data_IF_209092771842
#
_entry.id   IF_209092771842
#
_cell.length_a   1.000
_cell.length_b   1.000
_cell.length_c   1.000
_cell.angle_alpha   90.00
_cell.angle_beta   90.00
_cell.angle_gamma   90.00
#
_symmetry.space_group_name_H-M   'P 1'
#
loop_
_entity.id
_entity.type
_entity.pdbx_description
1 polymer ?
#
# COMPACT_ATOMS: atom_id res chain seq x y z
N UNK A 1 18.63 98.57 -25.19
CA UNK A 1 20.12 99.08 -25.65
C UNK A 1 20.79 97.22 -25.51
N UNK A 2 20.77 97.11 -26.94
CA UNK A 2 22.51 96.85 -27.58
C UNK A 2 23.21 95.39 -26.51
N UNK A 3 23.40 94.26 -26.60
CA UNK A 3 23.95 93.44 -28.17
C UNK A 3 23.60 92.18 -27.47
N UNK A 4 23.58 91.34 -28.15
CA UNK A 4 23.86 90.05 -29.23
C UNK A 4 25.55 89.56 -29.17
N UNK A 5 25.75 88.50 -28.80
CA UNK A 5 26.95 87.82 -29.41
C UNK A 5 26.69 85.77 -29.39
N UNK A 6 26.19 85.70 -30.31
CA UNK A 6 26.52 84.14 -31.00
C UNK A 6 28.11 84.25 -31.78
N UNK A 7 28.61 83.26 -31.96
CA UNK A 7 28.26 81.67 -32.18
C UNK A 7 28.72 80.34 -32.05
N UNK A 8 28.59 79.35 -32.14
CA UNK A 8 29.00 78.47 -32.45
C UNK A 8 28.49 76.77 -32.10
N UNK A 9 28.03 76.15 -33.21
CA UNK A 9 27.69 74.64 -32.93
C UNK A 9 29.13 73.98 -33.02
N UNK A 10 29.27 72.22 -32.08
CA UNK A 10 29.44 71.34 -32.53
C UNK A 10 29.49 70.21 -31.62
N UNK A 11 28.63 69.38 -32.49
CA UNK A 11 28.16 68.06 -31.61
C UNK A 11 28.83 67.20 -30.94
N UNK A 12 28.93 66.30 -29.90
CA UNK A 12 29.48 64.58 -29.30
C UNK A 12 28.64 64.41 -27.72
N UNK A 13 27.75 63.72 -28.39
CA UNK A 13 26.96 62.90 -26.81
C UNK A 13 27.59 62.51 -25.68
N UNK A 14 26.52 62.78 -25.38
CA UNK A 14 25.97 62.49 -23.69
C UNK A 14 26.29 60.88 -22.79
N UNK A 15 27.22 60.98 -22.60
CA UNK A 15 27.48 59.15 -22.00
C UNK A 15 27.15 59.67 -20.46
N UNK A 16 25.68 59.74 -19.78
CA UNK A 16 25.33 59.11 -18.38
C UNK A 16 25.92 58.31 -17.94
N UNK A 17 26.99 58.40 -16.74
CA UNK A 17 27.75 57.29 -15.84
C UNK A 17 26.67 56.76 -14.72
N UNK A 18 25.67 55.84 -15.23
CA UNK A 18 25.02 55.01 -13.97
C UNK A 18 25.77 54.55 -13.18
N UNK A 19 26.53 54.81 -11.86
CA UNK A 19 27.04 53.48 -11.12
C UNK A 19 26.00 52.73 -10.82
N UNK A 20 26.83 51.57 -11.06
CA UNK A 20 25.77 50.32 -10.55
C UNK A 20 26.31 50.52 -9.15
N UNK A 21 25.63 50.49 -8.22
CA UNK A 21 25.86 49.58 -6.69
C UNK A 21 26.11 47.96 -7.08
N UNK A 22 27.11 47.49 -7.01
CA UNK A 22 27.63 45.79 -6.69
C UNK A 22 26.73 45.28 -5.35
N UNK A 23 25.38 45.03 -6.03
CA UNK A 23 25.05 44.34 -5.05
C UNK A 23 25.40 42.81 -4.83
N UNK A 24 26.12 42.06 -3.81
CA UNK A 24 26.56 40.64 -3.86
C UNK A 24 25.65 39.85 -4.31
N UNK A 25 25.17 39.40 -5.74
CA UNK A 25 24.38 38.45 -6.44
C UNK A 25 24.71 37.26 -5.21
N UNK A 26 23.98 36.57 -4.55
CA UNK A 26 24.13 35.22 -3.63
C UNK A 26 24.29 33.81 -5.18
N UNK A 27 25.13 33.32 -5.31
CA UNK A 27 25.13 32.63 -6.89
C UNK A 27 24.28 30.96 -6.23
N UNK A 28 22.93 31.30 -7.48
CA UNK A 28 22.65 30.16 -7.31
C UNK A 28 23.30 29.03 -7.45
N UNK A 29 23.78 27.96 -6.79
CA UNK A 29 24.68 26.57 -6.66
C UNK A 29 23.44 26.24 -8.26
N UNK A 30 25.39 25.93 -8.89
CA UNK A 30 24.89 24.70 -9.88
C UNK A 30 24.26 22.77 -9.33
N UNK A 31 23.38 23.17 -9.09
CA UNK A 31 22.79 21.73 -8.66
C UNK A 31 21.86 21.00 -9.97
N UNK A 32 22.41 20.82 -11.56
CA UNK A 32 21.35 20.33 -12.20
C UNK A 32 22.48 19.39 -13.05
N UNK A 33 22.57 18.47 -12.68
CA UNK A 33 22.86 17.13 -13.61
C UNK A 33 23.24 15.76 -12.80
N UNK A 34 23.06 15.64 -11.36
CA UNK A 34 23.02 14.25 -10.77
C UNK A 34 21.52 13.88 -10.39
N UNK A 35 20.81 14.58 -9.89
CA UNK A 35 19.67 14.13 -9.30
C UNK A 35 18.39 13.23 -9.88
N UNK A 36 18.62 12.63 -10.88
CA UNK A 36 17.63 11.92 -10.87
C UNK A 36 17.35 10.10 -10.44
N UNK A 37 18.68 9.52 -10.03
CA UNK A 37 18.83 8.52 -10.02
C UNK A 37 18.56 7.99 -8.68
N UNK A 38 18.72 9.11 -7.74
CA UNK A 38 18.73 8.49 -6.10
C UNK A 38 17.32 8.03 -6.00
N UNK A 39 16.25 8.44 -6.14
CA UNK A 39 14.80 8.36 -5.98
C UNK A 39 14.25 7.36 -6.34
N UNK A 40 14.55 6.49 -7.25
CA UNK A 40 14.35 5.33 -8.51
C UNK A 40 14.84 4.00 -7.60
N UNK A 41 16.13 4.08 -7.44
CA UNK A 41 17.10 3.13 -6.89
C UNK A 41 17.40 2.78 -5.65
N UNK A 42 16.39 2.21 -4.97
CA UNK A 42 15.56 2.01 -3.79
C UNK A 42 16.79 0.79 -3.31
N UNK A 43 17.40 0.91 -2.25
CA UNK A 43 17.94 -0.48 -1.80
C UNK A 43 16.73 -1.07 -0.22
N UNK A 44 16.30 -2.12 -0.10
CA UNK A 44 15.81 -2.61 0.90
C UNK A 44 16.56 -3.52 1.63
N UNK A 45 16.10 -3.40 2.54
CA UNK A 45 16.70 -4.38 4.09
C UNK A 45 16.17 -5.72 4.24
N UNK A 46 16.87 -6.58 4.04
CA UNK A 46 16.98 -7.85 3.68
C UNK A 46 16.59 -8.18 4.76
N UNK A 47 15.74 -9.52 4.99
CA UNK A 47 15.08 -10.57 6.33
C UNK A 47 13.47 -9.45 6.61
N UNK A 48 12.72 -8.96 5.82
CA UNK A 48 11.83 -8.24 5.37
C UNK A 48 10.79 -7.97 4.56
N UNK A 49 11.38 -8.94 3.63
CA UNK A 49 10.44 -9.46 2.37
C UNK A 49 9.14 -10.37 3.19
N UNK A 50 8.54 -9.80 3.54
CA UNK A 50 6.85 -11.11 4.68
C UNK A 50 5.77 -10.49 4.11
N UNK A 51 4.53 -11.13 4.24
CA UNK A 51 3.73 -10.52 4.26
C UNK A 51 2.83 -10.10 5.12
N UNK A 52 3.95 -10.14 6.44
CA UNK A 52 3.14 -9.70 7.60
C UNK A 52 4.39 -9.81 8.57
N UNK A 53 4.02 -8.58 8.81
CA UNK A 53 5.54 -8.25 9.82
C UNK A 53 4.96 -8.05 11.30
N UNK A 54 5.74 -8.34 12.02
CA UNK A 54 5.62 -8.55 13.36
C UNK A 54 6.56 -7.97 14.08
N UNK A 55 6.01 -7.78 15.75
CA UNK A 55 7.07 -6.93 16.46
C UNK A 55 8.72 -7.62 16.73
N UNK A 56 8.56 -8.91 16.38
CA UNK A 56 9.80 -9.74 16.77
C UNK A 56 10.42 -9.48 15.46
N UNK A 57 10.18 -9.27 14.35
CA UNK A 57 10.38 -9.43 12.73
C UNK A 57 11.79 -7.90 12.74
N UNK A 58 11.32 -6.86 13.32
CA UNK A 58 11.67 -5.74 13.53
C UNK A 58 12.50 -5.44 14.55
N UNK A 59 12.37 -5.81 16.00
CA UNK A 59 13.04 -5.53 17.13
C UNK A 59 14.92 -5.78 16.60
N UNK A 60 15.26 -6.78 16.28
CA UNK A 60 16.56 -6.82 15.33
C UNK A 60 16.59 -5.03 15.36
N UNK A 61 16.12 -4.53 14.35
CA UNK A 61 16.37 -3.60 13.29
C UNK A 61 16.47 -2.36 14.31
N UNK A 62 15.42 -2.18 15.30
CA UNK A 62 15.59 -1.14 16.83
C UNK A 62 16.88 -1.07 17.57
N UNK A 63 17.05 -2.31 17.79
CA UNK A 63 18.19 -2.77 18.51
C UNK A 63 19.67 -2.38 18.00
N UNK A 64 19.21 -2.00 16.50
CA UNK A 64 20.52 -1.77 16.04
C UNK A 64 20.38 -0.16 15.79
N UNK A 65 19.66 0.42 15.69
CA UNK A 65 19.75 1.84 15.23
C UNK A 65 19.55 2.22 16.54
N UNK A 66 19.66 2.04 17.94
CA UNK A 66 19.77 2.29 19.65
C UNK A 66 21.13 2.35 19.43
N UNK A 67 21.86 1.40 18.66
CA UNK A 67 23.59 1.67 18.70
C UNK A 67 23.89 2.62 18.23
N UNK A 68 23.18 3.02 17.01
CA UNK A 68 23.31 4.39 16.28
C UNK A 68 23.21 5.54 16.68
N UNK A 69 24.34 6.95 16.96
CA UNK A 69 24.35 8.21 17.29
C UNK A 69 23.60 9.17 16.70
N UNK A 70 23.39 8.52 15.15
CA UNK A 70 22.62 9.58 14.10
C UNK A 70 20.93 9.45 14.72
N UNK A 71 20.60 8.51 15.51
CA UNK A 71 19.04 8.39 15.30
C UNK A 71 19.06 8.23 17.08
N UNK A 72 17.62 9.12 17.70
CA UNK A 72 17.64 9.05 18.61
C UNK A 72 16.03 8.08 18.95
N UNK A 73 16.24 6.87 19.44
CA UNK A 73 15.32 6.20 19.74
C UNK A 73 14.67 6.27 21.04
N UNK A 74 13.35 6.70 21.41
CA UNK A 74 12.47 6.68 22.58
C UNK A 74 11.41 5.84 22.52
N UNK A 75 11.00 5.06 23.60
CA UNK A 75 9.84 3.92 24.07
C UNK A 75 8.69 5.41 24.42
N UNK A 76 8.05 5.82 23.25
CA UNK A 76 7.37 6.31 23.87
C UNK A 76 5.77 6.39 24.45
N UNK A 77 5.26 4.86 24.39
CA UNK A 77 4.62 4.48 25.29
C UNK A 77 4.21 2.40 25.17
N UNK A 78 3.19 1.67 25.54
CA UNK A 78 3.36 0.51 25.16
C UNK A 78 1.61 0.03 24.38
N UNK A 79 1.67 -1.26 23.79
CA UNK A 79 0.18 -1.48 23.42
C UNK A 79 -0.83 -2.03 24.73
N UNK A 80 -2.13 -2.29 24.38
CA UNK A 80 -2.73 -2.84 25.16
C UNK A 80 -2.13 -4.21 26.10
N UNK A 81 -1.19 -5.27 25.36
CA UNK A 81 -0.54 -6.08 26.08
C UNK A 81 0.87 -5.94 26.65
N UNK A 82 1.63 -4.66 26.46
CA UNK A 82 2.60 -4.07 26.87
C UNK A 82 3.72 -4.20 26.24
N UNK A 83 3.51 -4.48 24.38
CA UNK A 83 4.57 -4.63 23.81
C UNK A 83 5.09 -3.11 23.78
N UNK A 84 6.45 -2.79 23.70
CA UNK A 84 7.11 -1.45 23.51
C UNK A 84 6.30 -0.52 22.34
N UNK A 85 6.16 0.89 21.68
CA UNK A 85 6.01 1.41 21.29
C UNK A 85 7.20 2.66 21.14
N UNK A 86 7.85 2.22 19.75
CA UNK A 86 9.07 3.02 19.68
C UNK A 86 9.27 4.32 18.39
N UNK A 87 9.16 5.84 18.83
CA UNK A 87 9.44 6.82 18.18
C UNK A 87 11.22 6.80 17.69
N UNK A 88 11.70 6.91 16.79
CA UNK A 88 12.98 6.92 16.00
C UNK A 88 12.61 8.62 15.52
N UNK A 89 14.16 9.16 15.69
CA UNK A 89 14.33 10.77 15.04
C UNK A 89 15.47 10.69 14.57
N UNK A 90 15.69 11.66 13.32
CA UNK A 90 16.58 12.18 13.26
C UNK A 90 16.78 13.37 12.44
N UNK A 91 17.82 14.61 12.63
CA UNK A 91 17.49 15.79 11.97
C UNK A 91 17.34 16.78 13.26
N UNK A 92 17.90 18.02 13.10
CA UNK A 92 17.58 19.09 14.17
C UNK A 92 16.92 20.24 13.17
N UNK A 93 16.60 19.97 12.35
CA UNK A 93 15.64 21.53 11.62
C UNK A 93 14.03 21.73 12.14
N UNK A 94 13.92 23.21 11.87
CA UNK A 94 12.22 23.30 12.34
C UNK A 94 11.44 23.19 11.26
N UNK A 95 11.30 22.63 10.77
CA UNK A 95 10.06 21.85 9.85
C UNK A 95 10.41 20.39 10.53
N UNK A 96 8.52 19.90 10.99
CA UNK A 96 8.70 19.00 11.73
C UNK A 96 7.43 18.12 11.07
N UNK A 97 8.54 16.91 10.51
CA UNK A 97 7.59 15.77 9.18
C UNK A 97 7.60 14.61 10.67
N UNK A 98 6.31 13.91 11.05
CA UNK A 98 6.20 12.97 11.58
C UNK A 98 5.41 11.46 10.00
N UNK A 99 5.78 10.36 10.39
CA UNK A 99 5.51 9.01 9.90
C UNK A 99 5.35 8.20 10.73
N UNK A 100 3.99 7.51 10.70
CA UNK A 100 3.22 6.49 11.07
C UNK A 100 3.22 5.28 10.64
N UNK A 101 3.32 3.96 10.72
CA UNK A 101 2.66 3.45 10.60
C UNK A 101 2.04 1.92 11.31
N UNK A 102 1.15 0.51 10.38
CA UNK A 102 1.23 -0.51 11.09
C UNK A 102 0.40 0.22 12.16
N UNK A 103 -1.05 0.73 12.39
CA UNK A 103 -1.95 1.08 13.21
C UNK A 103 -3.06 0.12 13.16
N UNK A 104 -3.32 -0.43 11.69
CA UNK A 104 -4.10 -1.64 11.46
C UNK A 104 -2.43 -3.03 11.86
N UNK A 105 -2.64 -4.06 12.46
CA UNK A 105 -2.04 -4.99 12.68
C UNK A 105 -1.59 -5.68 11.03
N UNK A 106 -2.72 -5.48 10.39
CA UNK A 106 -2.49 -6.51 9.11
C UNK A 106 -2.25 -5.63 8.07
N UNK A 107 -1.77 -4.57 8.16
CA UNK A 107 -1.25 -3.67 6.94
C UNK A 107 0.55 -3.42 7.20
N UNK A 108 1.09 -4.02 7.17
CA UNK A 108 2.68 -4.32 7.04
C UNK A 108 3.55 -3.95 6.08
N UNK A 109 2.95 -3.27 4.77
CA UNK A 109 3.84 -2.69 3.73
C UNK A 109 5.09 -1.80 4.38
N UNK A 110 4.37 -0.68 5.08
CA UNK A 110 5.07 0.11 5.13
C UNK A 110 6.14 0.75 6.52
N UNK A 111 6.09 -0.53 7.53
CA UNK A 111 7.08 -0.96 8.35
C UNK A 111 8.21 -1.38 7.98
N UNK A 112 8.60 -1.92 7.30
CA UNK A 112 9.99 -2.31 6.39
C UNK A 112 10.22 -1.60 5.60
N UNK A 113 9.55 -0.09 4.73
CA UNK A 113 9.89 0.82 4.10
C UNK A 113 10.51 1.99 5.08
N UNK A 114 9.89 2.07 6.48
CA UNK A 114 10.48 3.04 7.06
C UNK A 114 12.30 2.80 7.60
N UNK A 115 12.15 1.60 7.51
CA UNK A 115 13.86 0.74 7.95
C UNK A 115 14.47 0.72 6.49
N UNK A 116 14.01 0.73 5.70
CA UNK A 116 14.49 1.08 4.34
C UNK A 116 15.20 2.88 4.41
N UNK A 117 14.02 3.63 4.32
CA UNK A 117 14.69 4.89 4.69
C UNK A 117 15.90 5.24 5.41
N UNK A 118 15.61 4.54 7.05
CA UNK A 118 16.87 4.78 7.85
C UNK A 118 17.66 4.15 7.58
N UNK A 119 18.35 3.03 6.66
CA UNK A 119 19.15 2.29 5.84
C UNK A 119 20.04 3.52 5.41
N UNK A 120 19.13 3.84 4.17
CA UNK A 120 19.62 5.06 3.88
C UNK A 120 19.92 6.33 4.05
N UNK A 121 19.13 6.77 5.02
CA UNK A 121 19.43 8.19 6.11
C UNK A 121 21.13 7.71 6.28
N UNK A 122 21.46 6.81 6.91
CA UNK A 122 22.87 6.27 7.76
C UNK A 122 24.04 5.92 6.65
N UNK A 123 23.65 5.48 5.57
CA UNK A 123 24.34 5.37 4.05
C UNK A 123 24.70 6.49 3.54
N UNK A 124 23.34 7.59 3.28
CA UNK A 124 24.07 8.13 2.73
C UNK A 124 23.97 10.40 2.87
N UNK A 125 25.14 10.28 3.88
CA UNK A 125 25.61 11.22 4.46
C UNK A 125 25.60 12.42 3.40
N UNK A 126 26.04 13.01 2.35
CA UNK A 126 25.54 13.68 1.47
C UNK A 126 24.07 14.08 0.97
N UNK A 127 23.42 13.12 1.11
CA UNK A 127 22.11 13.07 0.69
C UNK A 127 21.37 13.35 2.47
N UNK A 128 21.64 13.03 3.20
CA UNK A 128 20.98 13.42 4.99
C UNK A 128 21.40 14.74 5.06
N UNK A 129 22.99 15.13 4.88
CA UNK A 129 22.79 16.32 4.94
C UNK A 129 22.33 17.78 4.35
N UNK A 130 21.83 17.35 2.94
CA UNK A 130 21.07 18.42 2.13
C UNK A 130 19.88 18.45 3.06
N UNK A 131 19.16 17.83 3.70
CA UNK A 131 18.21 18.54 4.52
C UNK A 131 17.70 18.10 6.03
N UNK A 132 18.70 17.31 6.77
CA UNK A 132 18.80 17.32 8.08
C UNK A 132 18.79 18.36 8.87
N UNK A 133 19.51 19.61 8.61
CA UNK A 133 19.43 20.82 9.43
C UNK A 133 17.81 21.68 8.81
N UNK A 134 17.30 21.32 8.06
CA UNK A 134 15.95 21.94 7.99
C UNK A 134 14.86 21.10 8.21
N UNK A 135 14.90 19.96 8.24
CA UNK A 135 13.80 18.83 8.65
C UNK A 135 14.19 17.95 10.34
N UNK A 136 13.48 18.40 11.13
CA UNK A 136 13.48 17.33 12.14
C UNK A 136 12.35 15.60 12.17
N UNK A 137 13.30 14.78 11.72
CA UNK A 137 12.03 13.64 11.37
C UNK A 137 11.98 13.06 12.52
N UNK A 138 10.46 12.16 12.59
CA UNK A 138 9.75 11.50 13.37
C UNK A 138 9.27 10.57 12.96
N UNK A 139 9.68 9.01 13.75
CA UNK A 139 9.25 7.90 13.18
C UNK A 139 8.44 6.85 13.72
N UNK A 140 7.30 6.37 13.50
CA UNK A 140 6.71 5.64 14.53
C UNK A 140 6.83 3.83 13.70
N UNK A 141 7.41 3.10 13.66
CA UNK A 141 7.46 2.09 12.99
C UNK A 141 6.67 1.32 12.86
N UNK A 142 5.81 1.09 13.90
CA UNK A 142 4.78 0.30 14.29
C UNK A 142 3.85 0.88 15.51
N UNK A 143 2.82 1.63 15.42
CA UNK A 143 1.76 2.13 16.24
C UNK A 143 0.79 0.58 16.34
N UNK A 144 0.71 -0.45 15.75
CA UNK A 144 -0.03 -1.54 16.81
C UNK A 144 0.40 -2.85 16.88
N UNK A 145 0.92 -3.71 17.53
CA UNK A 145 1.90 -4.35 17.72
C UNK A 145 1.13 -5.74 17.88
N UNK A 146 0.57 -5.23 18.80
CA UNK A 146 -0.47 -6.15 19.69
C UNK A 146 -1.47 -6.92 18.49
N UNK A 147 -2.17 -6.21 17.42
CA UNK A 147 -3.00 -6.40 16.23
C UNK A 147 -1.60 -6.92 14.97
N UNK A 148 -0.45 -6.36 15.54
CA UNK A 148 0.53 -7.31 13.93
C UNK A 148 0.94 -8.50 14.49
N UNK A 149 0.92 -8.70 16.08
CA UNK A 149 0.89 -10.36 15.99
C UNK A 149 0.28 -11.19 15.96
N UNK A 150 -1.33 -10.87 15.83
CA UNK A 150 -2.46 -11.42 15.15
C UNK A 150 -2.79 -11.38 14.13
N UNK A 151 -2.39 -10.67 12.52
CA UNK A 151 -2.59 -10.69 11.46
C UNK A 151 -3.58 -10.00 11.86
N UNK A 152 -3.90 -8.69 12.04
CA UNK A 152 -5.96 -8.27 12.15
C UNK A 152 -5.59 -6.85 11.99
N UNK A 153 -6.35 -6.42 11.62
CA UNK A 153 -6.91 -5.03 11.12
C UNK A 153 -6.91 -4.21 12.86
N UNK A 154 -7.45 -5.06 14.05
CA UNK A 154 -7.83 -4.53 15.22
C UNK A 154 -6.42 -4.64 16.41
N UNK A 155 -6.66 -3.74 17.27
CA UNK A 155 -5.79 -4.02 18.29
C UNK A 155 -6.52 -5.69 18.93
N UNK A 156 -5.39 -5.51 20.28
CA UNK A 156 -6.06 -6.84 20.70
C UNK A 156 -7.53 -6.76 21.69
N UNK A 157 -8.50 -5.15 21.68
CA UNK A 157 -9.46 -4.98 22.46
C UNK A 157 -10.00 -4.93 21.24
N UNK A 158 -10.04 -4.94 19.98
CA UNK A 158 -10.88 -5.39 18.76
C UNK A 158 -11.38 -3.91 18.45
N UNK A 159 -10.58 -3.28 19.03
CA UNK A 159 -11.12 -2.11 18.65
C UNK A 159 -10.19 -1.16 17.17
N UNK A 160 -10.69 -0.95 16.08
CA UNK A 160 -9.52 -0.15 14.96
C UNK A 160 -9.84 1.44 15.16
N UNK A 161 -8.05 1.31 15.39
CA UNK A 161 -7.26 2.28 16.35
C UNK A 161 -7.49 4.03 15.33
N UNK A 162 -7.67 3.27 14.26
CA UNK A 162 -7.95 4.61 13.03
C UNK A 162 -9.89 4.74 13.32
N UNK A 163 -10.31 4.52 13.77
CA UNK A 163 -11.99 4.55 14.21
C UNK A 163 -12.18 5.19 15.78
N UNK A 164 -10.70 5.33 16.59
CA UNK A 164 -11.06 5.76 17.70
C UNK A 164 -9.83 7.06 18.27
N UNK A 165 -10.15 8.03 17.17
CA UNK A 165 -9.53 8.96 17.43
C UNK A 165 -9.56 10.36 18.44
N UNK A 166 -11.09 10.04 18.25
CA UNK A 166 -11.95 11.10 19.04
C UNK A 166 -11.89 9.96 20.58
N UNK A 167 -12.16 9.07 20.76
CA UNK A 167 -12.61 8.60 22.18
C UNK A 167 -11.30 8.28 22.76
N UNK A 168 -10.24 7.82 22.03
CA UNK A 168 -8.80 7.33 22.59
C UNK A 168 -9.00 6.32 23.44
N UNK A 169 -9.88 5.47 23.41
CA UNK A 169 -10.04 3.89 23.79
C UNK A 169 -8.96 3.14 24.08
N UNK A 170 -8.06 3.13 22.95
CA UNK A 170 -6.96 2.35 22.75
C UNK A 170 -5.58 3.13 23.17
N UNK A 171 -4.61 2.27 24.10
CA UNK A 171 -3.72 2.66 24.46
C UNK A 171 -2.75 2.72 23.35
N UNK A 172 -2.84 2.39 21.96
CA UNK A 172 -2.18 2.89 20.71
C UNK A 172 -2.34 4.43 20.19
N UNK A 173 -3.91 4.38 20.22
CA UNK A 173 -4.26 5.54 19.76
C UNK A 173 -4.10 6.88 20.77
N UNK A 174 -4.21 6.26 21.80
CA UNK A 174 -3.21 7.58 23.23
C UNK A 174 -2.08 8.07 22.71
N UNK A 175 -1.14 7.24 22.41
CA UNK A 175 0.32 7.35 22.03
C UNK A 175 0.46 7.99 20.59
N UNK A 176 0.00 7.64 19.85
CA UNK A 176 -0.28 8.44 18.70
C UNK A 176 -1.09 9.85 18.46
N UNK A 177 -2.32 9.94 19.82
CA UNK A 177 -2.31 11.45 19.57
C UNK A 177 -1.53 12.20 20.59
N UNK A 178 -0.63 11.56 21.32
CA UNK A 178 -0.20 12.53 22.56
C UNK A 178 1.16 13.05 21.89
N UNK A 179 1.43 12.13 20.51
CA UNK A 179 2.57 12.60 19.66
C UNK A 179 2.73 13.74 18.85
N UNK A 180 1.79 13.34 17.96
CA UNK A 180 0.65 14.27 17.14
C UNK A 180 0.57 15.71 17.84
N UNK A 181 0.03 15.85 18.91
CA UNK A 181 0.27 17.02 20.09
C UNK A 181 1.50 17.75 20.52
N UNK A 182 2.32 16.80 20.85
CA UNK A 182 3.53 16.71 21.30
C UNK A 182 4.30 17.61 20.27
N UNK A 183 4.93 17.08 19.13
CA UNK A 183 5.77 17.16 18.42
C UNK A 183 5.32 17.99 16.91
N UNK A 184 3.63 18.69 17.46
CA UNK A 184 3.05 19.59 16.58
C UNK A 184 3.55 19.81 14.76
N UNK A 185 3.75 18.67 14.19
CA UNK A 185 4.53 18.39 12.80
C UNK A 185 3.97 19.37 11.64
N UNK A 186 4.16 19.74 11.17
CA UNK A 186 3.94 20.49 10.02
C UNK A 186 3.45 19.51 8.74
N UNK A 187 4.02 18.45 8.46
CA UNK A 187 3.64 17.19 7.75
C UNK A 187 3.43 15.52 8.68
N UNK A 188 2.28 15.12 8.19
CA UNK A 188 2.07 13.93 8.80
C UNK A 188 1.97 12.45 7.60
N UNK A 189 2.73 11.43 7.63
CA UNK A 189 2.52 10.80 6.73
C UNK A 189 1.44 9.50 7.56
N UNK A 190 0.39 8.94 7.08
CA UNK A 190 -0.38 8.28 7.43
C UNK A 190 -0.15 7.29 6.30
N UNK A 191 0.83 6.06 6.98
CA UNK A 191 0.73 4.78 6.13
C UNK A 191 -0.13 3.80 6.35
N UNK A 192 -0.58 3.03 5.21
CA UNK A 192 -1.66 1.91 5.35
C UNK A 192 -1.00 1.11 4.01
N UNK A 193 -1.71 -0.17 4.48
CA UNK A 193 -1.92 -1.02 3.09
C UNK A 193 -3.61 -0.69 2.90
N UNK A 194 -4.19 -1.42 1.38
CA UNK A 194 -5.33 -1.43 0.94
C UNK A 194 -5.24 -2.70 0.12
N UNK A 195 -6.25 -2.98 0.27
CA UNK A 195 -7.13 -4.50 -0.71
C UNK A 195 -6.55 -4.48 -1.63
N UNK A 196 -6.19 -5.87 -2.13
CA UNK A 196 -5.24 -6.36 -3.33
C UNK A 196 -6.32 -5.57 -4.94
N UNK A 197 -7.56 -6.17 -3.87
CA UNK A 197 -8.94 -5.72 -5.04
C UNK A 197 -9.15 -4.65 -5.83
N UNK A 198 -8.37 -3.18 -5.14
CA UNK A 198 -8.48 -1.98 -5.70
C UNK A 198 -7.88 -1.87 -7.39
N UNK A 199 -8.70 -1.41 -8.19
CA UNK A 199 -8.48 -1.01 -9.27
C UNK A 199 -8.17 0.71 -9.35
N UNK A 200 -7.12 1.15 -10.40
CA UNK A 200 -7.06 2.34 -10.78
C UNK A 200 -8.52 2.75 -11.63
N UNK A 201 -9.47 4.16 -10.81
CA UNK A 201 -10.59 4.22 -11.94
C UNK A 201 -10.85 2.69 -12.19
N UNK A 202 -11.08 2.92 -13.87
CA UNK A 202 -11.62 1.55 -14.35
C UNK A 202 -11.07 1.28 -15.62
N UNK A 203 -9.57 1.25 -15.17
CA UNK A 203 -8.40 0.83 -16.39
C UNK A 203 -7.76 -0.30 -16.59
N UNK A 204 -8.13 -1.31 -15.83
CA UNK A 204 -7.42 -2.69 -15.91
C UNK A 204 -6.73 -2.47 -15.17
N UNK A 205 -6.03 -1.26 -14.15
CA UNK A 205 -4.80 -1.53 -13.24
C UNK A 205 -4.66 -2.19 -12.08
N UNK A 206 -3.95 -2.38 -10.78
CA UNK A 206 -4.40 -2.42 -9.77
C UNK A 206 -3.46 -1.00 -9.28
N UNK A 207 -4.28 -0.98 -8.37
CA UNK A 207 -4.17 0.71 -7.54
C UNK A 207 -3.05 0.17 -6.86
N UNK A 208 -1.62 0.13 -7.11
CA UNK A 208 -0.52 -0.41 -5.89
C UNK A 208 0.06 0.66 -4.92
N UNK A 209 -0.33 2.16 -5.46
CA UNK A 209 -0.01 3.02 -4.38
C UNK A 209 -1.40 3.67 -4.68
N UNK A 210 -2.19 4.46 -3.53
CA UNK A 210 -2.83 5.70 -3.27
C UNK A 210 -2.66 6.38 -2.63
N UNK A 211 -3.27 7.71 -2.78
CA UNK A 211 -2.51 8.86 -2.44
C UNK A 211 -3.88 9.43 -1.06
N UNK A 212 -4.16 10.27 -0.52
CA UNK A 212 -4.95 11.54 -0.46
C UNK A 212 -4.47 12.34 0.79
N UNK A 213 -4.84 13.72 0.23
CA UNK A 213 -5.05 14.74 1.47
C UNK A 213 -6.02 14.60 2.35
N UNK A 214 -6.07 14.58 3.56
CA UNK A 214 -7.35 14.00 4.54
C UNK A 214 -8.28 15.26 4.44
N UNK A 215 -9.48 14.94 4.56
CA UNK A 215 -10.54 16.07 4.64
C UNK A 215 -10.00 16.53 6.50
N UNK A 216 -10.88 17.71 6.65
CA UNK A 216 -10.83 18.34 8.04
C UNK A 216 -12.01 18.56 8.64
N UNK A 217 -13.18 18.50 7.41
CA UNK A 217 -14.50 19.08 7.73
C UNK A 217 -15.45 18.55 6.41
N UNK A 218 -16.65 18.28 7.01
CA UNK A 218 -17.41 17.43 5.92
C UNK A 218 -17.88 18.27 4.88
N UNK A 219 -17.41 19.20 4.83
CA UNK A 219 -17.29 20.20 3.42
C UNK A 219 -16.23 19.87 2.52
N UNK A 220 -15.23 19.21 2.84
CA UNK A 220 -14.15 18.84 2.36
C UNK A 220 -13.39 20.51 2.09
N UNK A 221 -13.28 21.29 2.40
CA UNK A 221 -12.59 22.69 2.21
C UNK A 221 -10.98 22.43 2.03
N UNK A 222 -10.37 23.00 1.11
CA UNK A 222 -8.89 23.29 1.26
C UNK A 222 -8.65 24.27 1.99
N UNK A 223 -8.13 24.29 2.78
CA UNK A 223 -7.19 25.33 3.79
C UNK A 223 -5.63 25.43 3.62
N UNK A 224 -4.74 26.42 3.90
CA UNK A 224 -3.57 25.91 3.64
C UNK A 224 -2.76 24.30 3.86
N UNK A 225 -2.97 24.22 5.10
CA UNK A 225 -2.31 22.75 5.38
C UNK A 225 -2.66 21.55 4.56
N UNK A 226 -4.20 21.43 4.33
CA UNK A 226 -4.37 20.72 3.10
C UNK A 226 -3.94 21.06 1.56
N UNK A 227 -3.89 22.21 1.65
CA UNK A 227 -3.22 22.62 0.28
C UNK A 227 -1.83 22.26 0.45
N UNK A 228 -1.15 22.47 1.08
CA UNK A 228 0.17 21.86 1.46
C UNK A 228 0.49 20.22 0.99
N UNK A 229 -0.67 19.68 1.51
CA UNK A 229 -0.54 18.22 1.65
C UNK A 229 -0.97 17.62 0.29
N UNK A 230 -2.25 18.40 -0.82
CA UNK A 230 -2.54 18.20 -2.11
C UNK A 230 -1.20 18.46 -2.64
N UNK A 231 -0.27 19.91 -2.88
CA UNK A 231 0.35 19.87 -3.61
C UNK A 231 2.00 19.01 -3.51
N UNK A 232 2.23 18.56 -2.58
CA UNK A 232 3.10 17.60 -1.67
C UNK A 232 2.72 16.56 -2.42
N UNK A 233 1.84 15.93 -2.62
CA UNK A 233 1.20 14.40 -3.14
C UNK A 233 1.10 14.93 -4.80
N UNK A 234 1.43 15.77 -5.54
CA UNK A 234 0.88 16.16 -6.71
C UNK A 234 2.94 16.22 -7.79
N UNK A 235 3.87 16.59 -6.27
CA UNK A 235 5.09 16.66 -6.57
C UNK A 235 5.68 15.17 -6.63
N UNK A 236 5.30 14.25 -5.63
CA UNK A 236 5.11 12.70 -5.58
C UNK A 236 5.11 11.98 -6.59
N UNK A 237 3.79 12.61 -7.48
CA UNK A 237 3.33 11.74 -8.85
C UNK A 237 4.90 11.66 -9.69
N UNK A 238 5.15 12.55 -9.69
CA UNK A 238 6.76 12.29 -10.80
C UNK A 238 7.62 10.84 -10.30
N UNK A 239 7.07 10.21 -8.55
CA UNK A 239 7.92 8.68 -8.46
C UNK A 239 7.50 7.91 -8.95
N UNK A 240 6.12 7.94 -8.70
CA UNK A 240 5.05 7.29 -9.05
C UNK A 240 4.87 6.70 -10.20
N UNK A 241 4.88 7.95 -11.22
CA UNK A 241 5.19 7.65 -13.17
C UNK A 241 6.49 6.51 -13.06
N UNK A 242 7.44 7.52 -12.97
CA UNK A 242 8.79 6.59 -13.27
C UNK A 242 8.44 4.91 -12.56
N UNK A 243 8.09 4.95 -11.81
CA UNK A 243 7.95 3.43 -10.90
C UNK A 243 7.39 2.44 -11.18
N UNK A 244 5.43 3.20 -11.33
CA UNK A 244 4.52 2.19 -10.99
C UNK A 244 3.38 2.58 -12.43
N UNK A 245 3.88 3.15 -13.64
CA UNK A 245 3.10 3.83 -14.08
C UNK A 245 1.91 3.70 -14.94
N UNK A 246 0.56 4.38 -14.37
CA UNK A 246 -1.09 4.09 -14.22
C UNK A 246 -1.50 3.27 -12.89
N UNK A 247 -0.60 2.97 -12.17
CA UNK A 247 -0.75 1.92 -11.17
C UNK A 247 -1.11 2.98 -9.82
N UNK A 248 -1.56 4.35 -10.04
CA UNK A 248 -1.49 4.89 -8.49
C UNK A 248 -3.31 5.45 -8.73
N UNK A 249 -3.94 5.89 -7.78
CA UNK A 249 -4.59 6.28 -7.71
C UNK A 249 -5.02 7.00 -6.16
N UNK A 250 -6.25 7.89 -5.99
CA UNK A 250 -6.90 8.62 -5.76
C UNK A 250 -7.76 7.95 -4.24
N UNK A 251 -7.69 7.83 -2.84
CA UNK A 251 -8.67 7.53 -1.89
C UNK A 251 -9.66 8.13 -1.76
N UNK A 252 -10.69 7.50 -1.02
CA UNK A 252 -11.77 8.28 -1.27
C UNK A 252 -11.93 9.63 0.33
N UNK A 253 -11.95 10.95 0.04
CA UNK A 253 -11.77 11.68 0.99
C UNK A 253 -13.00 12.08 1.53
N UNK A 254 -13.86 11.06 2.02
CA UNK A 254 -15.07 11.09 2.96
C UNK A 254 -14.78 11.57 4.23
N UNK A 255 -15.24 12.92 4.77
CA UNK A 255 -14.59 13.08 6.33
C UNK A 255 -14.87 12.06 7.26
N UNK A 256 -14.44 11.46 7.84
CA UNK A 256 -14.47 10.43 9.15
C UNK A 256 -13.56 10.81 10.19
N UNK A 257 -14.13 11.61 11.05
CA UNK A 257 -14.09 12.56 12.68
C UNK A 257 -13.54 11.17 13.49
N UNK A 258 -13.22 10.13 13.19
CA UNK A 258 -13.05 9.20 13.88
C UNK A 258 -11.52 8.53 13.43
N UNK A 259 -11.11 9.19 12.09
CA UNK A 259 -9.97 8.71 11.79
C UNK A 259 -8.69 9.10 12.19
N UNK A 260 -7.79 8.92 12.33
CA UNK A 260 -6.44 9.72 12.71
C UNK A 260 -6.02 10.58 11.59
N UNK A 261 -6.34 10.65 10.32
CA UNK A 261 -5.46 11.39 8.87
C UNK A 261 -6.32 12.49 9.60
N UNK A 262 -7.65 12.51 9.59
CA UNK A 262 -8.40 13.54 9.56
C UNK A 262 -8.58 14.67 10.37
N UNK A 263 -8.49 13.89 11.70
CA UNK A 263 -8.26 14.37 13.16
C UNK A 263 -6.97 15.06 12.76
N UNK A 264 -5.72 15.11 11.95
CA UNK A 264 -4.34 15.78 12.35
C UNK A 264 -4.33 16.58 11.17
N UNK A 265 -5.26 16.36 10.12
CA UNK A 265 -5.54 17.27 8.94
C UNK A 265 -6.36 18.84 10.00
N UNK A 266 -7.31 18.30 10.90
CA UNK A 266 -8.28 19.20 11.31
C UNK A 266 -7.00 19.96 12.19
N UNK A 267 -6.48 19.22 12.79
CA UNK A 267 -5.07 19.81 13.90
C UNK A 267 -4.58 21.43 12.82
N UNK A 268 -4.61 21.19 12.04
CA UNK A 268 -3.34 21.91 10.81
C UNK A 268 -2.26 21.39 10.28
N UNK A 269 -2.13 19.98 10.38
CA UNK A 269 -1.02 18.88 9.93
C UNK A 269 -1.18 18.72 8.13
N UNK A 270 0.05 19.08 7.70
CA UNK A 270 -0.31 18.76 6.11
C UNK A 270 -0.37 17.12 5.82
N UNK A 271 -1.38 16.85 6.09
CA UNK A 271 -1.35 15.21 6.27
C UNK A 271 -1.32 14.61 4.93
N UNK A 272 -0.56 13.10 4.65
CA UNK A 272 -0.60 12.82 3.66
C UNK A 272 -0.62 11.18 4.03
N UNK A 273 -1.94 10.73 3.13
CA UNK A 273 -2.31 9.01 3.17
C UNK A 273 -1.66 8.28 2.24
N UNK A 274 -1.33 7.24 2.31
CA UNK A 274 -0.22 6.23 1.13
C UNK A 274 -1.01 5.27 1.54
N UNK A 275 -1.53 4.72 1.04
CA UNK A 275 -2.33 3.02 0.76
C UNK A 275 -1.31 2.32 -0.32
N UNK A 276 -1.07 1.16 0.14
CA UNK A 276 0.05 0.10 -0.24
C UNK A 276 -0.68 -0.89 -0.85
N UNK A 277 -0.98 -1.32 -2.23
CA UNK A 277 -2.58 -2.58 -2.59
C UNK A 277 -1.26 -2.93 -3.17
N UNK A 278 -2.22 -4.39 -4.25
CA UNK A 278 -0.97 -5.22 -5.18
C UNK A 278 -0.39 -4.54 -6.12
N UNK A 279 0.46 -5.37 -6.93
CA UNK A 279 1.37 -4.67 -7.92
C UNK A 279 1.58 -6.34 -8.32
N UNK A 280 1.62 -6.76 -9.70
CA UNK A 280 1.10 -8.04 -10.08
C UNK A 280 2.43 -9.05 -10.24
N UNK A 281 2.34 -10.28 -10.06
CA UNK A 281 3.58 -10.96 -9.21
C UNK A 281 4.25 -10.49 -8.15
N UNK A 282 3.55 -9.55 -7.33
CA UNK A 282 3.88 -9.05 -6.33
C UNK A 282 2.92 -9.66 -4.36
N UNK A 283 3.34 -10.78 -4.34
CA UNK A 283 2.87 -11.38 -3.07
C UNK A 283 3.32 -10.67 -1.95
N UNK A 284 4.27 -10.18 -1.51
CA UNK A 284 4.96 -9.32 -0.51
C UNK A 284 5.02 -8.43 -0.53
N UNK A 285 3.79 -7.62 -1.66
CA UNK A 285 3.70 -6.05 -1.90
C UNK A 285 5.26 -5.00 -1.86
N UNK A 286 6.20 -5.63 -1.92
CA UNK A 286 7.77 -5.18 -1.97
C UNK A 286 8.54 -4.11 -3.31
N UNK A 287 6.94 -4.12 -4.67
CA UNK A 287 7.35 -3.08 -5.32
C UNK A 287 6.10 -1.60 -5.05
N UNK A 288 5.30 -2.31 -3.82
CA UNK A 288 4.52 -0.87 -2.67
C UNK A 288 5.68 -0.53 -1.92
N UNK A 289 6.13 -1.32 -1.48
CA UNK A 289 7.34 -1.14 -0.68
C UNK A 289 8.89 0.03 -1.35
N UNK A 290 8.54 -0.95 -2.43
CA UNK A 290 9.85 0.51 -2.87
C UNK A 290 9.58 1.23 -3.29
N UNK A 291 8.42 1.62 -3.98
CA UNK A 291 7.89 3.57 -4.24
C UNK A 291 7.41 3.72 -2.85
N UNK A 292 7.04 3.13 -1.46
CA UNK A 292 6.65 3.82 -0.60
C UNK A 292 8.18 4.83 -0.34
N UNK A 293 9.40 3.79 0.23
CA UNK A 293 10.79 4.54 -0.24
C UNK A 293 10.89 6.07 -0.45
N UNK A 294 10.97 5.34 -1.92
CA UNK A 294 11.10 6.57 -3.31
C UNK A 294 10.05 7.57 -2.87
N UNK A 295 8.96 7.33 -2.36
CA UNK A 295 8.41 8.67 -1.91
C UNK A 295 8.41 9.55 -1.04
N UNK A 296 9.08 8.56 0.02
CA UNK A 296 9.43 9.77 1.16
C UNK A 296 10.88 10.23 1.09
N UNK A 297 11.90 9.39 0.43
CA UNK A 297 12.80 10.37 -0.22
C UNK A 297 12.31 11.32 -0.64
N UNK A 298 11.61 11.61 -1.60
CA UNK A 298 11.43 12.50 -2.55
C UNK A 298 10.60 13.54 -1.66
N UNK A 299 9.98 13.22 -0.89
CA UNK A 299 9.21 14.36 0.07
C UNK A 299 10.06 14.59 1.30
N UNK A 300 11.02 14.61 1.61
CA UNK A 300 12.03 15.02 2.21
C UNK A 300 12.63 16.13 1.62
N UNK A 301 12.98 15.68 0.53
CA UNK A 301 13.68 16.48 -0.30
C UNK A 301 12.94 17.66 -0.94
N UNK A 302 11.56 17.08 -1.32
CA UNK A 302 10.65 18.16 -1.33
C UNK A 302 10.55 19.26 -0.42
N UNK A 303 10.14 18.87 0.80
CA UNK A 303 9.92 19.84 2.10
C UNK A 303 11.02 20.75 1.96
N UNK A 304 12.57 20.09 2.24
CA UNK A 304 13.18 20.74 2.62
C UNK A 304 13.72 21.63 1.27
N UNK A 305 13.57 21.84 0.34
CA UNK A 305 13.46 22.55 -0.37
C UNK A 305 12.37 23.34 -0.88
N UNK A 306 11.55 23.41 -0.40
CA UNK A 306 10.17 23.86 -0.49
C UNK A 306 9.51 24.02 -2.08
N UNK A 307 10.05 22.43 -2.84
CA UNK A 307 9.24 22.09 -4.23
C UNK A 307 8.26 22.42 -4.80
N UNK A 308 7.69 21.61 -3.67
CA UNK A 308 6.11 21.48 -3.31
C UNK A 308 5.32 22.87 -3.48
N UNK A 309 5.92 23.97 -3.06
CA UNK A 309 5.26 24.84 -3.27
C UNK A 309 4.71 25.82 -4.25
N UNK A 310 5.63 25.50 -5.66
CA UNK A 310 5.75 26.23 -6.69
C UNK A 310 4.43 24.70 -7.81
N UNK A 311 3.82 23.64 -7.25
CA UNK A 311 3.09 22.54 -7.82
C UNK A 311 1.86 23.17 -7.51
N UNK A 312 1.14 22.99 -8.82
CA UNK A 312 -0.75 23.38 -8.45
C UNK A 312 -1.29 22.24 -8.11
N UNK A 313 -2.47 22.84 -8.22
CA UNK A 313 -3.38 21.68 -7.43
C UNK A 313 -3.75 20.31 -8.46
N UNK A 314 -3.38 20.98 -9.52
CA UNK A 314 -3.81 20.23 -11.03
C UNK A 314 -3.21 18.62 -10.89
N UNK A 315 -2.33 18.30 -10.68
CA UNK A 315 -1.82 16.99 -10.40
C UNK A 315 -2.24 16.13 -9.65
N UNK A 316 -2.99 16.48 -8.59
CA UNK A 316 -3.54 15.70 -7.32
C UNK A 316 -4.76 15.65 -7.84
N UNK A 317 -5.52 16.59 -8.77
CA UNK A 317 -7.06 16.44 -8.79
C UNK A 317 -6.98 15.51 -10.69
N UNK A 318 -6.23 15.07 -10.97
CA UNK A 318 -6.00 14.42 -12.12
C UNK A 318 -5.58 13.10 -11.22
N UNK A 319 -4.88 12.38 -10.52
CA UNK A 319 -5.47 10.98 -9.93
C UNK A 319 -6.74 10.40 -9.72
N UNK A 320 -6.77 9.76 -10.60
CA UNK A 320 -8.15 8.88 -10.62
C UNK A 320 -8.82 8.26 -9.42
N UNK A 321 -9.79 8.55 -8.88
CA UNK A 321 -10.01 7.80 -7.87
C UNK A 321 -10.33 6.30 -7.85
N UNK A 322 -9.54 5.52 -6.66
CA UNK A 322 -10.03 4.27 -6.96
C UNK A 322 -11.07 3.46 -7.22
N UNK A 323 -11.46 2.54 -7.68
CA UNK A 323 -12.60 1.40 -7.67
C UNK A 323 -12.11 0.56 -6.86
N UNK A 324 -13.26 0.38 -5.50
CA UNK A 324 -13.04 -0.60 -4.60
C UNK A 324 -13.40 -2.02 -5.15
N UNK A 325 -12.93 -3.14 -4.67
CA UNK A 325 -13.70 -4.45 -5.01
C UNK A 325 -13.91 -4.90 -6.62
N UNK A 326 -13.12 -4.18 -7.12
CA UNK A 326 -13.03 -4.92 -8.62
C UNK A 326 -12.71 -5.63 -8.98
N UNK A 327 -11.30 -5.88 -9.00
CA UNK A 327 -10.26 -7.04 -9.73
C UNK A 327 -11.02 -8.24 -8.93
N UNK A 328 -10.41 -9.43 -9.51
CA UNK A 328 -10.49 -11.14 -9.20
C UNK A 328 -9.14 -11.53 -8.92
N UNK A 329 -9.24 -12.55 -8.14
CA UNK A 329 -7.45 -13.33 -8.21
C UNK A 329 -7.78 -14.26 -9.51
N UNK A 330 -8.91 -14.60 -9.60
CA UNK A 330 -9.18 -15.45 -11.20
C UNK A 330 -10.00 -15.25 -11.46
N UNK A 331 -10.02 -15.55 -12.78
CA UNK A 331 -11.51 -15.27 -13.93
C UNK A 331 -11.56 -16.76 -14.67
N UNK A 332 -12.14 -17.72 -14.69
CA UNK A 332 -12.35 -18.42 -15.85
C UNK A 332 -13.65 -18.27 -16.81
N UNK A 333 -13.38 -17.57 -18.17
CA UNK A 333 -14.01 -16.97 -19.20
C UNK A 333 -14.97 -18.47 -20.10
N UNK A 334 -16.09 -18.16 -19.67
CA UNK A 334 -16.85 -18.98 -20.93
C UNK A 334 -16.92 -20.34 -20.03
N UNK A 335 -17.58 -20.49 -18.97
CA UNK A 335 -17.11 -22.07 -18.48
C UNK A 335 -18.49 -22.77 -19.21
N UNK A 336 -19.09 -23.92 -19.65
CA UNK A 336 -19.98 -24.05 -19.57
C UNK A 336 -20.85 -25.43 -18.22
N UNK A 337 -21.89 -24.90 -18.02
CA UNK A 337 -22.94 -25.31 -16.72
C UNK A 337 -24.04 -26.58 -17.78
N UNK A 338 -24.18 -27.88 -17.17
CA UNK A 338 -25.31 -28.42 -17.12
C UNK A 338 -26.17 -28.63 -16.10
N UNK A 339 -27.11 -27.95 -15.81
CA UNK A 339 -27.85 -28.21 -14.22
C UNK A 339 -29.49 -28.84 -15.06
N UNK A 340 -29.68 -30.24 -15.01
CA UNK A 340 -30.84 -30.68 -15.26
C UNK A 340 -30.57 -30.88 -17.06
N UNK A 341 -31.96 -30.10 -17.89
CA UNK A 341 -32.09 -29.85 -18.80
C UNK A 341 -31.09 -28.47 -19.74
N UNK A 342 -31.13 -27.69 -18.30
CA UNK A 342 -30.60 -26.76 -18.89
C UNK A 342 -29.05 -26.42 -19.23
N UNK A 343 -28.56 -26.31 -20.59
CA UNK A 343 -26.93 -25.46 -20.59
C UNK A 343 -26.83 -24.17 -21.13
N UNK A 344 -26.59 -23.79 -20.43
CA UNK A 344 -25.86 -22.06 -20.26
C UNK A 344 -24.25 -22.18 -19.86
N UNK A 345 -23.59 -20.76 -20.35
CA UNK A 345 -21.72 -20.62 -20.44
C UNK A 345 -22.10 -18.95 -19.44
N UNK A 346 -21.24 -19.31 -18.92
CA UNK A 346 -20.85 -18.14 -17.89
C UNK A 346 -19.43 -18.26 -17.38
N UNK A 347 -18.64 -16.93 -16.98
CA UNK A 347 -17.86 -16.89 -16.40
C UNK A 347 -17.79 -17.15 -15.16
N UNK A 348 -16.62 -17.28 -14.22
CA UNK A 348 -16.13 -17.64 -12.15
C UNK A 348 -15.37 -16.69 -12.11
N UNK A 349 -15.61 -15.57 -11.10
CA UNK A 349 -14.58 -14.95 -10.72
C UNK A 349 -14.45 -15.12 -9.49
N UNK A 350 -13.13 -15.91 -9.01
CA UNK A 350 -12.95 -16.09 -7.70
C UNK A 350 -11.99 -14.51 -6.91
N UNK A 351 -11.90 -14.67 -5.92
CA UNK A 351 -10.97 -14.44 -4.72
C UNK A 351 -10.72 -15.35 -3.47
N UNK A 352 -8.98 -14.95 -3.43
CA UNK A 352 -8.58 -16.07 -2.51
C UNK A 352 -8.86 -14.93 -0.86
N UNK A 353 -8.96 -16.24 -0.29
CA UNK A 353 -8.25 -15.22 1.77
C UNK A 353 -7.00 -15.24 1.40
N UNK A 354 -6.71 -13.66 2.65
CA UNK A 354 -4.93 -14.21 3.00
C UNK A 354 -4.34 -15.31 3.03
N UNK A 355 -5.12 -16.49 3.65
CA UNK A 355 -4.88 -17.95 3.92
C UNK A 355 -5.21 -18.67 2.61
N UNK A 356 -4.78 -18.35 1.48
CA UNK A 356 -4.86 -18.79 0.05
C UNK A 356 -5.20 -20.68 0.19
N UNK A 357 -4.63 -20.99 1.11
CA UNK A 357 -4.65 -22.76 1.08
C UNK A 357 -6.14 -23.31 1.95
N UNK A 358 -6.62 -22.40 2.49
CA UNK A 358 -7.83 -22.51 2.98
C UNK A 358 -8.84 -22.58 2.98
N UNK A 359 -9.51 -20.84 2.16
CA UNK A 359 -10.46 -20.45 2.12
C UNK A 359 -10.32 -19.34 0.61
N UNK A 360 -11.01 -19.76 -0.31
CA UNK A 360 -11.29 -18.83 -1.01
C UNK A 360 -12.67 -18.98 -1.89
N UNK A 361 -13.56 -17.78 -2.40
CA UNK A 361 -14.10 -17.46 -2.75
C UNK A 361 -14.86 -17.56 -4.36
N UNK A 362 -15.79 -17.74 -4.62
CA UNK A 362 -16.61 -17.19 -5.72
C UNK A 362 -17.30 -16.13 -5.34
N UNK A 363 -16.80 -15.23 -6.48
CA UNK A 363 -17.33 -13.83 -6.05
C UNK A 363 -18.45 -12.93 -6.91
N UNK A 364 -18.23 -14.08 -8.00
CA UNK A 364 -18.95 -13.37 -9.36
C UNK A 364 -19.22 -13.91 -9.92
N UNK A 365 -20.51 -14.63 -10.66
CA UNK A 365 -20.87 -15.34 -11.54
C UNK A 365 -22.06 -14.86 -12.38
N UNK A 366 -21.34 -14.99 -14.02
CA UNK A 366 -22.00 -14.28 -15.19
C UNK A 366 -21.23 -13.68 -16.05
N UNK A 367 -21.71 -12.22 -16.42
CA UNK A 367 -20.78 -11.84 -17.51
C UNK A 367 -19.63 -10.68 -16.51
N UNK A 368 -18.04 -11.27 -16.43
CA UNK A 368 -17.05 -10.66 -16.33
C UNK A 368 -16.25 -9.70 -17.32
N UNK A 369 -16.81 -9.25 -18.19
CA UNK A 369 -16.21 -9.31 -19.06
C UNK A 369 -15.49 -7.28 -18.42
N UNK A 370 -16.28 -6.79 -17.78
CA UNK A 370 -15.71 -5.60 -17.38
C UNK A 370 -15.08 -5.70 -15.83
N UNK A 371 -14.83 -6.48 -15.29
CA UNK A 371 -13.94 -6.70 -14.46
C UNK A 371 -12.27 -7.57 -14.34
N UNK A 372 -11.41 -6.55 -14.07
CA UNK A 372 -9.83 -7.59 -14.51
C UNK A 372 -9.82 -8.21 -13.34
N UNK A 373 -8.43 -8.98 -13.82
CA UNK A 373 -8.14 -9.98 -12.92
C UNK A 373 -7.11 -10.45 -12.85
N UNK A 374 -6.01 -10.83 -11.75
CA UNK A 374 -4.33 -11.22 -11.59
C UNK A 374 -4.11 -12.72 -12.61
N UNK A 375 -5.45 -13.46 -13.12
CA UNK A 375 -5.12 -14.60 -13.15
C UNK A 375 -6.46 -14.63 -14.46
N UNK A 376 -6.08 -14.86 -15.60
CA UNK A 376 -7.79 -15.28 -16.78
C UNK A 376 -7.47 -16.58 -17.68
N UNK A 377 -8.25 -17.34 -17.42
CA UNK A 377 -8.45 -18.65 -18.05
C UNK A 377 -9.65 -18.89 -18.98
N UNK A 378 -9.04 -18.99 -20.55
CA UNK A 378 -10.21 -19.55 -21.59
C UNK A 378 -10.90 -21.00 -20.82
N UNK A 379 -11.76 -21.09 -20.75
CA UNK A 379 -12.72 -22.16 -20.20
C UNK A 379 -14.01 -22.61 -21.78
N UNK A 380 -13.85 -21.91 -22.91
CA UNK A 380 -14.44 -22.15 -24.19
C UNK A 380 -14.70 -23.76 -24.43
N UNK A 381 -14.02 -24.32 -23.78
CA UNK A 381 -14.33 -26.19 -23.92
C UNK A 381 -14.39 -26.97 -23.02
N UNK A 382 -14.30 -26.41 -21.35
CA UNK A 382 -14.86 -26.85 -20.46
C UNK A 382 -16.08 -26.79 -19.74
N UNK A 383 -16.22 -27.75 -19.24
CA UNK A 383 -17.58 -28.29 -18.75
C UNK A 383 -17.47 -27.79 -17.25
N UNK A 384 -18.42 -27.44 -16.45
CA UNK A 384 -17.91 -27.20 -15.01
C UNK A 384 -18.89 -28.49 -14.25
N UNK A 385 -17.73 -29.04 -13.08
CA UNK A 385 -18.29 -30.21 -12.24
C UNK A 385 -18.23 -30.09 -11.18
N UNK A 386 -19.21 -29.85 -9.63
CA UNK A 386 -19.13 -30.26 -8.69
C UNK A 386 -17.95 -31.25 -8.00
N UNK A 387 -17.18 -30.45 -7.59
CA UNK A 387 -16.50 -31.87 -6.63
C UNK A 387 -17.18 -32.82 -5.74
N UNK A 388 -16.97 -34.18 -5.37
CA UNK A 388 -16.90 -35.22 -4.42
C UNK A 388 -16.53 -34.74 -2.95
N UNK A 389 -17.00 -35.02 -2.13
CA UNK A 389 -16.28 -35.44 -0.94
C UNK A 389 -15.73 -37.00 -0.92
N UNK A 390 -14.38 -37.02 -0.61
CA UNK A 390 -13.75 -38.48 0.20
C UNK A 390 -14.27 -38.66 1.68
N UNK A 391 -14.49 -39.45 1.98
CA UNK A 391 -14.49 -39.81 3.61
C UNK A 391 -13.73 -40.74 3.67
N UNK A 392 -12.63 -39.63 4.90
CA UNK A 392 -11.71 -40.09 5.69
C UNK A 392 -11.86 -41.58 6.18
N UNK A 393 -11.08 -42.66 6.07
CA UNK A 393 -11.76 -43.85 6.65
C UNK A 393 -11.23 -44.27 8.64
N UNK A 394 -12.04 -44.83 8.70
CA UNK A 394 -11.39 -44.74 10.20
C UNK A 394 -10.29 -45.49 10.76
N UNK A 395 -9.29 -46.24 10.09
CA UNK A 395 -8.24 -46.65 10.25
C UNK A 395 -6.93 -45.77 9.69
N UNK A 396 -7.82 -44.31 9.26
CA UNK A 396 -6.81 -43.25 9.08
C UNK A 396 -6.47 -43.45 7.04
N UNK A 397 -6.28 -42.41 6.85
CA UNK A 397 -5.31 -42.47 5.15
C UNK A 397 -4.42 -41.56 5.09
N UNK A 398 -3.22 -41.81 4.15
CA UNK A 398 -2.23 -41.77 4.08
C UNK A 398 -1.75 -41.53 2.78
N UNK A 399 -1.64 -40.34 1.92
CA UNK A 399 -1.65 -40.25 0.20
C UNK A 399 -0.19 -39.63 0.04
N UNK A 400 0.45 -39.70 -1.12
CA UNK A 400 1.35 -39.37 -1.46
C UNK A 400 0.76 -38.13 -2.24
N UNK A 401 1.86 -36.81 -2.59
CA UNK A 401 1.08 -36.19 -4.18
C UNK A 401 0.63 -36.84 -5.13
N UNK A 402 0.84 -37.91 -5.58
CA UNK A 402 0.89 -38.23 -6.96
C UNK A 402 -0.72 -38.93 -6.48
N UNK A 403 -0.73 -39.38 -5.62
CA UNK A 403 -2.24 -40.84 -4.90
C UNK A 403 -3.21 -39.21 -5.05
N UNK A 404 -3.16 -38.14 -3.93
CA UNK A 404 -3.97 -37.47 -3.95
C UNK A 404 -4.55 -36.40 -5.30
N UNK A 405 -3.33 -36.48 -6.38
CA UNK A 405 -3.89 -35.98 -7.58
C UNK A 405 -4.77 -36.79 -8.39
N UNK A 406 -4.75 -37.82 -8.11
CA UNK A 406 -5.35 -39.06 -8.76
C UNK A 406 -7.00 -38.74 -8.01
N UNK A 407 -7.10 -38.41 -6.92
CA UNK A 407 -8.44 -38.73 -6.70
C UNK A 407 -9.08 -37.24 -7.33
N UNK A 408 -8.26 -36.45 -7.01
CA UNK A 408 -8.37 -34.86 -7.80
C UNK A 408 -8.96 -35.24 -9.05
N UNK A 409 -8.19 -36.08 -10.12
CA UNK A 409 -8.70 -36.17 -11.29
C UNK A 409 -10.31 -37.45 -11.47
N UNK A 410 -10.41 -38.01 -10.45
CA UNK A 410 -11.04 -39.26 -9.90
C UNK A 410 -12.59 -37.89 -9.66
N UNK A 411 -12.30 -36.74 -9.51
CA UNK A 411 -13.58 -36.11 -8.90
C UNK A 411 -13.89 -35.86 -7.69
N UNK A 412 -12.59 -35.67 -6.67
CA UNK A 412 -12.95 -35.73 -5.06
C UNK A 412 -11.87 -34.35 -4.92
N UNK A 413 -12.77 -33.47 -4.88
CA UNK A 413 -12.08 -32.29 -4.10
C UNK A 413 -11.71 -31.75 -2.91
N UNK A 414 -12.74 -32.88 -1.95
CA UNK A 414 -12.42 -32.14 -0.53
C UNK A 414 -12.49 -33.85 0.25
N UNK A 415 -12.12 -33.82 1.53
CA UNK A 415 -12.50 -34.88 2.48
C UNK A 415 -13.31 -34.73 3.81
N UNK A 416 -14.35 -35.43 3.90
CA UNK A 416 -14.89 -35.52 4.94
C UNK A 416 -15.05 -36.63 6.34
N UNK A 417 -15.15 -36.44 7.50
CA UNK A 417 -14.52 -37.00 8.38
C UNK A 417 -13.10 -36.33 9.77
N UNK A 418 -12.59 -37.34 10.38
CA UNK A 418 -11.50 -37.08 10.94
C UNK A 418 -10.39 -36.10 10.89
N UNK A 419 -9.92 -35.54 10.71
CA UNK A 419 -8.71 -34.20 10.21
C UNK A 419 -7.69 -35.06 11.00
N UNK A 420 -7.54 -35.44 12.03
CA UNK A 420 -6.47 -36.33 12.67
C UNK A 420 -5.80 -37.14 11.62
N UNK A 421 -6.61 -38.18 11.39
CA UNK A 421 -6.66 -39.31 10.77
C UNK A 421 -6.42 -38.94 9.29
N UNK A 422 -6.13 -38.14 8.89
CA UNK A 422 -5.96 -37.32 7.11
C UNK A 422 -3.65 -37.19 7.59
N UNK A 423 -3.26 -38.07 6.49
CA UNK A 423 -1.83 -37.77 6.15
C UNK A 423 -1.56 -37.34 4.84
N UNK A 424 -1.69 -36.15 4.13
CA UNK A 424 -0.74 -36.06 2.66
C UNK A 424 0.19 -35.42 2.50
N UNK A 425 1.20 -36.32 2.12
CA UNK A 425 2.29 -35.40 1.91
C UNK A 425 2.29 -34.42 0.25
N UNK A 426 1.60 -32.97 0.42
CA UNK A 426 1.28 -32.51 -0.75
C UNK A 426 1.65 -30.90 -0.56
N UNK A 427 2.18 -29.99 -1.38
CA UNK A 427 2.13 -28.46 -1.43
C UNK A 427 0.86 -27.75 -1.84
N UNK A 428 0.10 -28.49 -1.76
CA UNK A 428 -1.42 -27.90 -2.37
C UNK A 428 -2.29 -27.88 -1.36
N UNK A 429 -3.45 -27.02 -1.89
CA UNK A 429 -4.62 -27.22 -0.51
C UNK A 429 -5.45 -28.28 -0.14
N UNK A 430 -5.54 -28.65 1.02
CA UNK A 430 -6.13 -30.21 1.39
C UNK A 430 -7.31 -29.32 2.13
N UNK A 431 -8.50 -29.39 1.74
CA UNK A 431 -9.96 -28.95 2.47
C UNK A 431 -10.34 -30.58 3.07
N UNK A 432 -10.77 -30.18 4.32
CA UNK A 432 -11.18 -31.55 5.61
C UNK A 432 -12.22 -30.70 5.78
N UNK A 433 -13.90 -31.07 5.93
CA UNK A 433 -15.01 -30.52 6.21
C UNK A 433 -15.28 -29.10 5.60
N UNK A 434 -14.82 -29.09 4.24
CA UNK A 434 -14.91 -27.37 4.17
C UNK A 434 -17.07 -26.84 3.91
N UNK A 435 -17.34 -25.47 4.35
CA UNK A 435 -18.20 -24.99 4.44
C UNK A 435 -18.56 -24.87 2.79
N UNK A 436 -20.15 -25.01 2.49
CA UNK A 436 -20.33 -24.09 1.05
C UNK A 436 -19.80 -24.39 -0.13
N UNK A 437 -19.58 -25.64 -0.27
CA UNK A 437 -18.71 -26.32 -1.42
C UNK A 437 -20.04 -26.10 -2.38
N UNK A 438 -19.80 -25.50 -3.70
CA UNK A 438 -20.56 -25.30 -4.44
C UNK A 438 -21.64 -27.22 -5.35
N UNK A 439 -22.26 -26.74 -5.52
CA UNK A 439 -23.46 -28.18 -6.31
C UNK A 439 -23.02 -28.27 -7.69
N UNK A 440 -24.42 -28.65 -8.70
CA UNK A 440 -24.55 -28.51 -9.58
C UNK A 440 -24.17 -27.47 -10.35
N UNK A 441 -24.58 -26.57 -9.45
CA UNK A 441 -24.21 -24.61 -10.07
C UNK A 441 -23.52 -23.93 -9.25
N UNK A 442 -21.95 -23.14 -9.64
CA UNK A 442 -21.60 -22.75 -9.56
C UNK A 442 -22.34 -20.80 -8.75
N UNK A 443 -22.16 -20.78 -7.15
CA UNK A 443 -23.21 -19.94 -6.43
C UNK A 443 -21.96 -18.71 -6.41
N UNK A 444 -22.23 -17.30 -5.60
CA UNK A 444 -21.67 -16.64 -5.36
C UNK A 444 -21.54 -16.63 -4.01
N UNK A 445 -20.22 -16.49 -3.42
CA UNK A 445 -20.64 -16.74 -1.92
C UNK A 445 -20.03 -18.15 -1.15
N UNK A 446 -19.87 -19.31 -2.07
CA UNK A 446 -20.03 -20.27 -1.97
C UNK A 446 -17.52 -20.87 -2.12
N UNK A 447 -17.66 -21.70 -1.26
CA UNK A 447 -15.68 -21.81 -1.45
C UNK A 447 -15.88 -21.80 -3.16
N UNK A 448 -14.58 -21.53 -3.56
CA UNK A 448 -13.90 -21.87 -4.71
C UNK A 448 -13.59 -23.33 -5.03
N UNK A 449 -14.40 -24.24 -4.99
CA UNK A 449 -13.98 -25.84 -5.16
C UNK A 449 -14.43 -26.31 -5.87
N UNK A 450 -13.95 -26.40 -6.98
CA UNK A 450 -14.95 -27.62 -8.10
C UNK A 450 -14.03 -27.52 -9.10
N UNK A 451 -14.47 -28.45 -10.08
CA UNK A 451 -13.62 -29.00 -11.32
C UNK A 451 -14.12 -28.37 -12.24
N UNK A 452 -13.25 -28.07 -13.36
CA UNK A 452 -13.75 -28.01 -15.42
C UNK A 452 -12.86 -29.34 -15.99
N UNK A 453 -13.66 -29.95 -16.36
CA UNK A 453 -14.28 -30.91 -17.08
C UNK A 453 -13.44 -30.92 -19.10
N UNK A 454 -12.86 -31.35 -19.69
CA UNK A 454 -13.04 -31.34 -21.05
C UNK A 454 -13.23 -32.64 -21.59
N UNK A 455 -14.30 -32.76 -22.23
CA UNK A 455 -15.35 -34.19 -22.62
C UNK A 455 -15.44 -34.81 -21.01
N UNK A 456 -15.00 -35.72 -20.84
CA UNK A 456 -15.59 -36.49 -19.95
C UNK A 456 -14.37 -36.26 -18.42
N UNK A 457 -13.38 -36.13 -18.53
CA UNK A 457 -11.82 -35.96 -18.02
C UNK A 457 -11.14 -34.49 -17.64
N UNK A 458 -11.55 -34.81 -16.28
CA UNK A 458 -11.05 -34.06 -15.48
C UNK A 458 -9.69 -33.03 -15.79
N UNK A 459 -9.57 -31.85 -16.52
CA UNK A 459 -8.22 -30.87 -16.23
C UNK A 459 -8.00 -29.68 -15.79
N UNK A 460 -9.12 -29.72 -15.16
CA UNK A 460 -8.69 -28.76 -13.51
C UNK A 460 -8.92 -28.75 -12.43
N UNK A 461 -8.48 -28.52 -11.41
CA UNK A 461 -9.69 -28.59 -10.50
C UNK A 461 -9.12 -27.06 -9.61
N UNK A 462 -10.20 -26.63 -9.10
CA UNK A 462 -9.87 -25.55 -8.66
C UNK A 462 -10.53 -25.97 -6.79
N UNK A 463 -9.46 -25.35 -5.96
CA UNK A 463 -9.32 -25.97 -4.47
C UNK A 463 -9.39 -25.06 -3.72
N UNK A 464 -10.34 -24.28 -3.39
CA UNK A 464 -10.27 -22.74 -2.49
C UNK A 464 -9.62 -21.56 -3.55
N UNK A 465 -9.87 -21.60 -4.59
CA UNK A 465 -9.71 -20.46 -5.44
C UNK A 465 -7.91 -20.68 -5.87
N UNK A 466 -7.33 -21.87 -5.48
CA UNK A 466 -6.08 -21.96 -6.44
C UNK A 466 -6.24 -22.82 -7.09
N UNK A 467 -6.13 -22.55 -8.31
CA UNK A 467 -6.08 -23.26 -9.73
C UNK A 467 -5.03 -24.25 -9.87
N UNK A 468 -4.93 -25.43 -10.17
CA UNK A 468 -4.30 -26.85 -10.47
C UNK A 468 -4.76 -27.32 -11.94
N UNK A 469 -3.95 -27.52 -13.01
CA UNK A 469 -3.87 -27.73 -14.23
C UNK A 469 -3.17 -29.42 -13.93
N UNK A 470 -4.21 -30.50 -14.85
CA UNK A 470 -4.13 -31.07 -14.91
C UNK A 470 -3.22 -31.71 -16.46
N UNK A 471 -1.88 -31.70 -16.36
CA UNK A 471 -1.46 -32.32 -17.98
C UNK A 471 -1.29 -33.46 -18.07
#
# INVERSE_FOLDING_TARGET
MKKLSLPLIFSGFIAASVMSATTLAHDPKAHNEHNHSHHHDVKLVAGLDKQQIRFADIEPFIEQIKQNDLFRTEQVGSSYQGRPIYRISVGEGDTVVFMWSQMHGDESTATPALFDLMEKIEKDEQWRESWADDITLHMIPMVNPDGAELAQRYNVQGIDVNRDAMALQTPEGQVLMAQGKALQPDFGFNLHDQSRYYEVGNTGKTATISVLAPAYNHAKDINDSRGRAMKLIGDLGAVTEAMIPGHVGRYNDTFAPRAFGDNFSAMGISTILIESGAYPQDPNRQKARAVNVAMLIRALDSIANEAYADVTLEPYHKIPMNNSNSFKDVIFNDVQVVDGEHTYRIDIGINRSADARRNGSIREVGDLSVFPAFERHDAQNLTYKAGKAFSVPAKGLTLSHHEYLQLLKEGFTHFDGDADKLNISTHLPVLVNPRSIPGSRPQQRQNATFLLQQQDEVVVAVLAGVVIQFN
#
